data_IF_059385622471
#
_entry.id   IF_059385622471
#
_cell.length_a   1.000
_cell.length_b   1.000
_cell.length_c   1.000
_cell.angle_alpha   90.00
_cell.angle_beta   90.00
_cell.angle_gamma   90.00
#
_symmetry.space_group_name_H-M   'P 1'
#
loop_
_entity.id
_entity.type
_entity.pdbx_description
1 polymer ?
#
# COMPACT_ATOMS: atom_id res chain seq x y z
N UNK A 1 64.47 -31.48 24.80
CA UNK A 1 64.44 -29.62 25.58
C UNK A 1 64.62 -29.11 23.89
N UNK A 2 63.98 -28.13 23.46
CA UNK A 2 63.30 -27.23 24.23
C UNK A 2 61.95 -26.59 23.73
N UNK A 3 61.16 -25.82 24.90
CA UNK A 3 59.53 -25.69 25.06
C UNK A 3 59.77 -24.03 24.54
N UNK A 4 58.22 -23.91 23.86
CA UNK A 4 57.43 -22.68 24.28
C UNK A 4 57.33 -22.01 22.68
N UNK A 5 56.58 -21.73 21.85
CA UNK A 5 55.71 -20.88 22.09
C UNK A 5 53.87 -21.09 21.36
N UNK A 6 53.40 -20.97 22.00
CA UNK A 6 51.93 -20.87 22.04
C UNK A 6 51.57 -19.56 21.49
N UNK A 7 50.94 -18.73 20.65
CA UNK A 7 50.48 -17.56 20.72
C UNK A 7 49.54 -17.41 19.45
N UNK A 8 48.27 -17.53 19.22
CA UNK A 8 46.90 -16.81 18.62
C UNK A 8 47.28 -15.96 17.50
N UNK A 9 46.77 -16.25 16.41
CA UNK A 9 46.21 -15.06 15.15
C UNK A 9 44.70 -15.48 14.85
N UNK A 10 43.99 -15.88 16.18
CA UNK A 10 42.96 -15.13 15.73
C UNK A 10 42.45 -14.30 15.03
N UNK A 11 42.85 -13.51 13.82
CA UNK A 11 42.55 -12.35 13.19
C UNK A 11 40.83 -12.22 13.38
N UNK A 12 40.61 -11.57 14.43
CA UNK A 12 39.01 -11.12 14.44
C UNK A 12 38.40 -10.33 13.25
N UNK A 13 37.26 -11.24 12.62
CA UNK A 13 36.53 -10.78 12.01
C UNK A 13 35.64 -9.67 12.54
N UNK A 14 35.73 -9.10 12.56
CA UNK A 14 34.73 -7.38 13.07
C UNK A 14 33.43 -7.42 11.61
N UNK A 15 32.72 -8.55 12.00
CA UNK A 15 31.48 -8.18 10.93
C UNK A 15 30.86 -6.48 11.61
N UNK A 16 31.00 -6.04 10.59
CA UNK A 16 29.90 -4.63 10.47
C UNK A 16 28.67 -4.87 10.27
N UNK A 17 27.97 -5.28 11.60
CA UNK A 17 26.53 -5.34 11.47
C UNK A 17 25.95 -3.93 11.06
N UNK A 18 25.62 -3.59 10.06
CA UNK A 18 24.59 -2.69 9.43
C UNK A 18 23.78 -2.59 10.33
N UNK A 19 23.30 -1.62 11.15
CA UNK A 19 22.01 -1.79 11.95
C UNK A 19 20.83 -1.60 10.93
N UNK A 20 20.03 -2.79 10.53
CA UNK A 20 18.96 -2.82 9.37
C UNK A 20 18.15 -2.17 10.39
N UNK A 21 17.89 -0.75 10.60
CA UNK A 21 16.24 0.05 10.51
C UNK A 21 15.56 -0.45 10.10
N UNK A 22 14.69 -1.16 10.59
CA UNK A 22 13.41 -1.74 10.07
C UNK A 22 12.14 -0.18 9.83
N UNK A 23 12.40 0.54 9.30
CA UNK A 23 11.58 1.48 9.38
C UNK A 23 9.97 1.05 8.82
N UNK A 24 8.78 1.74 9.13
CA UNK A 24 7.59 1.26 9.59
C UNK A 24 6.65 2.48 9.39
N UNK A 25 6.43 3.66 8.42
CA UNK A 25 6.16 4.88 9.20
C UNK A 25 5.05 5.22 8.29
N UNK A 26 3.81 5.48 8.81
CA UNK A 26 2.38 5.50 8.42
C UNK A 26 2.21 6.94 7.76
N UNK A 27 2.46 7.41 6.51
CA UNK A 27 1.98 8.56 6.37
C UNK A 27 0.36 8.48 5.29
N UNK A 28 0.05 9.74 5.92
CA UNK A 28 -1.58 10.24 5.26
C UNK A 28 -1.62 11.25 3.99
N UNK A 29 -1.52 11.04 3.18
CA UNK A 29 -1.23 11.51 1.51
C UNK A 29 -2.62 11.76 1.10
N UNK A 30 -2.60 13.00 -0.04
CA UNK A 30 -3.72 13.28 -0.45
C UNK A 30 -4.17 12.79 -1.93
N UNK A 31 -5.34 12.31 -1.95
CA UNK A 31 -5.92 11.55 -3.38
C UNK A 31 -5.74 12.53 -4.03
N UNK A 32 -5.66 13.56 -4.43
CA UNK A 32 -5.45 14.40 -5.43
C UNK A 32 -4.06 14.37 -6.02
N UNK A 33 -3.01 14.01 -5.23
CA UNK A 33 -2.02 14.02 -6.11
C UNK A 33 -1.63 12.80 -6.49
N UNK A 34 -2.36 12.07 -7.30
CA UNK A 34 -2.38 11.09 -8.09
C UNK A 34 -3.77 9.98 -8.69
N UNK A 35 -4.53 10.63 -8.27
CA UNK A 35 -6.15 10.61 -8.95
C UNK A 35 -6.34 11.21 -9.80
N UNK A 36 -6.59 11.24 -10.88
CA UNK A 36 -6.90 11.94 -11.98
C UNK A 36 -5.97 12.29 -12.91
N UNK A 37 -4.50 11.74 -12.41
CA UNK A 37 -3.27 12.09 -13.59
C UNK A 37 -3.29 10.95 -14.39
N UNK A 38 -2.84 11.18 -15.89
CA UNK A 38 -2.25 10.07 -16.73
C UNK A 38 -2.12 9.05 -16.41
N UNK A 39 -0.70 9.21 -15.14
CA UNK A 39 -0.30 7.44 -14.07
C UNK A 39 -1.59 7.03 -13.88
N UNK A 40 -2.68 7.88 -13.34
CA UNK A 40 -3.58 7.01 -12.85
C UNK A 40 -4.49 6.66 -13.89
N UNK A 41 -5.14 6.96 -14.90
CA UNK A 41 -5.91 6.46 -15.90
C UNK A 41 -5.50 5.48 -16.26
N UNK A 42 -3.73 5.55 -16.93
CA UNK A 42 -3.15 4.02 -17.23
C UNK A 42 -3.31 3.02 -16.60
N UNK A 43 -3.28 3.05 -15.32
CA UNK A 43 -3.15 2.32 -14.46
C UNK A 43 -4.67 1.47 -14.07
N UNK A 44 -5.73 2.19 -13.37
CA UNK A 44 -6.63 2.11 -13.53
C UNK A 44 -7.69 1.57 -14.05
N UNK A 45 -8.64 0.67 -14.16
CA UNK A 45 -9.98 0.11 -15.01
C UNK A 45 -10.86 1.24 -14.79
N UNK A 46 -12.12 0.85 -16.11
CA UNK A 46 -13.01 1.58 -15.95
C UNK A 46 -14.26 1.21 -15.30
N UNK A 47 -14.07 1.64 -13.93
CA UNK A 47 -14.57 0.80 -12.95
C UNK A 47 -15.28 2.14 -11.80
N UNK A 48 -16.00 3.02 -11.99
CA UNK A 48 -15.97 3.69 -10.72
C UNK A 48 -15.86 3.53 -9.67
N UNK A 49 -14.93 4.46 -8.58
CA UNK A 49 -14.62 4.17 -7.63
C UNK A 49 -14.95 5.38 -6.61
N UNK A 50 -15.20 5.29 -5.58
CA UNK A 50 -15.72 6.42 -4.11
C UNK A 50 -14.93 5.64 -3.08
N UNK A 51 -14.32 6.95 -2.07
CA UNK A 51 -13.89 6.96 -1.08
C UNK A 51 -15.44 7.00 -0.17
N UNK A 52 -14.74 6.75 1.26
CA UNK A 52 -16.15 7.02 1.81
C UNK A 52 -16.73 8.09 2.46
N UNK A 53 -17.42 8.78 1.95
CA UNK A 53 -18.18 9.99 2.52
C UNK A 53 -18.17 10.63 0.88
N UNK A 54 -17.69 10.16 -0.53
CA UNK A 54 -18.00 10.79 -1.36
C UNK A 54 -19.10 10.28 -1.86
N UNK A 55 -19.76 11.31 -2.88
CA UNK A 55 -20.94 11.16 -3.22
C UNK A 55 -20.96 10.39 -4.54
N UNK A 56 -22.47 9.32 -4.99
CA UNK A 56 -21.88 8.25 -5.78
C UNK A 56 -23.35 8.28 -6.16
N UNK A 57 -23.93 7.40 -7.46
CA UNK A 57 -25.32 7.52 -7.90
C UNK A 57 -26.16 6.05 -6.63
N UNK A 58 -26.96 5.98 -6.63
CA UNK A 58 -28.00 5.02 -5.74
C UNK A 58 -27.73 3.71 -5.43
N UNK A 59 -27.19 2.99 -4.52
CA UNK A 59 -26.95 1.42 -4.98
C UNK A 59 -27.89 0.70 -4.76
N UNK A 60 -28.27 0.15 -5.48
CA UNK A 60 -29.19 -1.01 -6.26
C UNK A 60 -28.73 -2.53 -5.57
N UNK A 61 -27.58 -2.85 -5.84
CA UNK A 61 -27.34 -3.60 -4.89
C UNK A 61 -25.99 -4.17 -4.57
N UNK A 62 -25.89 -4.74 -3.15
CA UNK A 62 -24.43 -4.68 -2.47
C UNK A 62 -23.96 -5.74 -2.52
N UNK A 63 -22.58 -6.07 -2.88
CA UNK A 63 -22.31 -7.64 -2.26
C UNK A 63 -21.62 -7.57 -1.27
N UNK A 64 -21.34 -6.67 -0.43
CA UNK A 64 -20.32 -6.28 0.86
C UNK A 64 -19.19 -5.77 0.51
N UNK A 65 -18.76 -5.94 1.79
CA UNK A 65 -16.86 -5.21 1.83
C UNK A 65 -16.03 -6.42 1.49
N UNK A 66 -14.54 -5.82 0.70
CA UNK A 66 -13.70 -6.69 0.50
C UNK A 66 -12.41 -6.06 0.78
N UNK A 67 -11.00 -6.83 1.63
CA UNK A 67 -9.98 -5.61 1.74
C UNK A 67 -9.43 -6.02 0.71
N UNK A 68 -7.79 -5.46 0.19
CA UNK A 68 -6.72 -5.44 -0.02
C UNK A 68 -5.75 -4.72 0.26
N UNK A 69 -4.34 -5.64 0.10
CA UNK A 69 -3.31 -5.36 1.00
C UNK A 69 -2.32 -5.84 -0.20
N UNK A 70 -1.84 -4.40 -1.15
CA UNK A 70 -0.65 -3.67 -1.86
C UNK A 70 0.64 -3.74 -1.14
N UNK A 71 1.74 -4.20 -1.84
CA UNK A 71 2.76 -4.09 -1.80
C UNK A 71 3.91 -3.37 -2.79
N UNK A 72 4.37 -2.95 -3.03
CA UNK A 72 5.83 -2.00 -3.75
C UNK A 72 6.84 -2.04 -3.48
N UNK A 73 7.94 -2.47 -4.51
CA UNK A 73 9.60 -1.45 -3.82
C UNK A 73 9.77 -0.18 -3.70
N UNK A 74 9.86 0.55 -2.90
CA UNK A 74 10.35 1.44 -2.77
C UNK A 74 11.48 1.93 -3.28
N UNK A 75 12.59 1.00 -3.38
CA UNK A 75 14.07 1.48 -3.56
C UNK A 75 14.22 2.81 -4.94
N UNK A 76 15.30 3.13 -4.51
CA UNK A 76 15.37 4.80 -5.70
C UNK A 76 13.72 5.51 -5.54
N UNK A 77 12.74 5.44 -5.40
CA UNK A 77 11.79 6.31 -5.52
C UNK A 77 11.80 7.13 -3.71
N UNK A 78 10.99 8.41 -3.70
CA UNK A 78 10.43 9.01 -2.58
C UNK A 78 9.46 7.51 -1.76
N UNK A 79 9.05 8.28 -0.43
CA UNK A 79 7.91 7.45 0.05
C UNK A 79 6.77 7.71 -0.52
N UNK A 80 6.35 9.19 -0.66
CA UNK A 80 5.47 9.78 -1.82
C UNK A 80 4.93 8.75 -2.91
N UNK A 81 6.25 8.43 -3.53
CA UNK A 81 5.81 8.25 -5.55
C UNK A 81 5.70 6.48 -5.35
N UNK A 82 6.32 6.05 -4.19
CA UNK A 82 5.86 4.23 -3.77
C UNK A 82 4.25 4.43 -3.14
N UNK A 83 4.27 4.83 -2.34
CA UNK A 83 2.90 5.20 -1.76
C UNK A 83 1.62 5.23 -2.87
N UNK A 84 2.11 6.08 -3.72
CA UNK A 84 0.93 6.91 -5.06
C UNK A 84 0.55 5.67 -5.46
N UNK A 85 1.91 4.67 -5.88
CA UNK A 85 1.77 3.72 -6.75
C UNK A 85 0.99 2.56 -6.29
N UNK A 86 1.65 2.54 -5.06
CA UNK A 86 0.70 1.33 -4.69
C UNK A 86 -1.06 1.02 -3.93
N UNK A 87 -1.05 2.69 -4.15
CA UNK A 87 -2.47 3.03 -3.94
C UNK A 87 -2.90 2.77 -5.36
N UNK A 88 -2.76 3.06 -6.36
CA UNK A 88 -3.25 2.58 -7.63
C UNK A 88 -3.76 1.13 -7.93
N UNK A 89 -2.60 0.41 -7.46
CA UNK A 89 -2.70 -1.24 -7.73
C UNK A 89 -3.82 -0.93 -6.32
N UNK A 90 -3.65 -0.89 -5.46
CA UNK A 90 -5.10 -1.44 -4.73
C UNK A 90 -6.34 -0.98 -5.11
N UNK A 91 -6.39 0.43 -5.53
CA UNK A 91 -7.76 0.67 -6.41
C UNK A 91 -7.59 -0.72 -7.43
N UNK A 92 -7.10 -0.56 -8.38
CA UNK A 92 -7.13 -1.69 -9.20
C UNK A 92 -7.87 -3.17 -8.87
N UNK A 93 -7.71 -3.13 -7.67
CA UNK A 93 -7.80 -4.86 -7.26
C UNK A 93 -8.86 -4.61 -6.77
N UNK A 94 -9.52 -3.63 -6.03
CA UNK A 94 -10.78 -3.34 -5.86
C UNK A 94 -11.75 -3.97 -7.15
N UNK A 95 -11.47 -2.53 -8.12
CA UNK A 95 -12.01 -2.57 -9.62
C UNK A 95 -12.31 -4.02 -10.14
N UNK A 96 -10.87 -4.91 -9.98
CA UNK A 96 -10.75 -6.30 -11.06
C UNK A 96 -11.80 -7.29 -10.36
N UNK A 97 -12.05 -6.95 -8.99
CA UNK A 97 -12.63 -7.67 -7.44
C UNK A 97 -14.58 -7.14 -8.24
N UNK A 98 -14.43 -5.85 -8.59
CA UNK A 98 -15.64 -5.69 -8.99
C UNK A 98 -16.33 -6.32 -10.00
N UNK A 99 -15.53 -6.43 -11.08
CA UNK A 99 -15.39 -6.45 -12.49
C UNK A 99 -15.92 -8.48 -12.39
N UNK A 100 -14.86 -8.74 -11.96
CA UNK A 100 -15.03 -10.64 -11.38
C UNK A 100 -16.21 -10.90 -10.77
N UNK A 101 -16.56 -10.35 -9.89
CA UNK A 101 -18.43 -10.33 -9.42
C UNK A 101 -19.50 -9.51 -9.89
N UNK A 102 -19.40 -9.50 -11.20
CA UNK A 102 -20.45 -9.08 -11.81
C UNK A 102 -21.05 -7.32 -11.27
N UNK A 103 -20.34 -7.12 -10.57
CA UNK A 103 -20.47 -5.75 -10.27
C UNK A 103 -20.06 -4.56 -10.54
N UNK A 104 -20.37 -3.47 -10.71
CA UNK A 104 -19.76 -1.87 -11.61
C UNK A 104 -19.15 -0.67 -11.02
N UNK A 105 -19.17 -0.78 -9.55
CA UNK A 105 -18.80 0.24 -8.63
C UNK A 105 -17.90 -0.34 -7.40
N UNK A 106 -17.14 0.21 -7.11
CA UNK A 106 -16.85 0.40 -5.45
C UNK A 106 -17.30 1.26 -4.81
N UNK A 107 -17.45 1.06 -3.61
CA UNK A 107 -17.92 2.67 -2.72
C UNK A 107 -17.18 2.20 -1.30
N UNK A 108 -17.28 3.43 -0.48
CA UNK A 108 -16.85 3.50 1.02
C UNK A 108 -15.86 2.92 1.28
N UNK A 109 -15.23 3.34 0.03
CA UNK A 109 -13.20 2.79 0.38
C UNK A 109 -12.79 3.60 1.40
N UNK A 110 -12.25 3.04 2.16
CA UNK A 110 -11.05 3.30 3.85
C UNK A 110 -9.58 2.62 3.41
N UNK A 111 -9.06 3.22 4.15
CA UNK A 111 -7.67 2.52 4.14
C UNK A 111 -7.62 1.78 5.72
N UNK A 112 -6.78 0.80 5.44
CA UNK A 112 -7.43 -0.37 6.94
C UNK A 112 -5.71 -0.78 6.78
N UNK A 113 -4.42 0.14 7.42
CA UNK A 113 -3.13 -0.26 7.69
C UNK A 113 -2.99 -0.86 8.84
N UNK A 114 -2.46 -1.84 9.01
CA UNK A 114 -2.68 -2.80 10.11
C UNK A 114 -3.87 -3.18 11.16
N UNK A 115 -4.91 -3.25 10.24
CA UNK A 115 -6.64 -3.27 10.94
C UNK A 115 -6.50 -1.91 11.48
N UNK A 116 -5.84 -0.87 11.70
CA UNK A 116 -6.95 -0.04 11.64
C UNK A 116 -7.26 1.03 10.40
N UNK A 117 -8.76 1.00 10.81
CA UNK A 117 -9.39 2.39 9.83
C UNK A 117 -9.11 3.44 9.50
N UNK A 118 -9.01 4.12 8.62
CA UNK A 118 -9.00 5.14 8.48
C UNK A 118 -9.86 5.68 7.48
N UNK A 119 -11.06 7.00 7.56
CA UNK A 119 -11.97 7.07 6.77
C UNK A 119 -11.68 8.82 6.17
N UNK A 120 -11.48 8.86 5.24
CA UNK A 120 -11.26 10.22 4.44
C UNK A 120 -11.77 10.25 3.15
N UNK A 121 -12.81 11.34 2.35
CA UNK A 121 -13.16 11.74 1.24
C UNK A 121 -12.17 12.05 0.43
N UNK A 122 -10.80 12.79 0.79
CA UNK A 122 -9.67 13.54 0.02
C UNK A 122 -8.23 12.98 0.60
N UNK A 123 -8.12 11.67 1.57
CA UNK A 123 -6.69 11.39 1.81
C UNK A 123 -6.62 9.74 1.86
N UNK A 124 -5.49 9.26 2.01
CA UNK A 124 -5.40 7.74 2.31
C UNK A 124 -3.85 7.70 2.90
N UNK A 125 -4.12 6.60 3.85
CA UNK A 125 -3.04 6.43 4.60
C UNK A 125 -2.15 4.79 3.98
N UNK A 126 -0.86 5.18 3.77
CA UNK A 126 0.45 4.36 3.02
C UNK A 126 1.23 4.05 4.33
N UNK A 127 1.79 2.81 4.61
CA UNK A 127 3.02 1.96 5.54
C UNK A 127 3.93 2.29 4.55
N UNK A 128 4.95 3.70 4.86
CA UNK A 128 6.31 3.38 4.20
C UNK A 128 7.47 3.21 4.59
N UNK A 129 7.86 1.90 4.24
CA UNK A 129 8.98 1.35 4.83
C UNK A 129 10.70 1.59 3.88
N UNK A 130 11.58 1.35 4.37
CA UNK A 130 13.07 1.50 3.31
C UNK A 130 13.01 1.11 2.37
N UNK A 131 12.63 -0.45 2.37
CA UNK A 131 12.32 -1.24 0.88
C UNK A 131 11.16 -1.46 0.29
N UNK A 132 10.01 -1.07 1.14
CA UNK A 132 8.66 -1.55 0.68
C UNK A 132 7.72 -0.68 0.98
N UNK A 133 7.23 -0.21 0.27
CA UNK A 133 5.76 1.25 0.57
C UNK A 133 4.03 -0.61 0.59
N UNK A 134 3.62 0.30 1.33
CA UNK A 134 2.14 -0.65 1.31
C UNK A 134 0.48 0.10 1.46
N UNK A 135 -0.25 -0.04 0.71
CA UNK A 135 -1.62 0.57 1.08
C UNK A 135 -2.36 -0.81 0.94
N UNK A 136 -3.26 -0.75 2.67
CA UNK A 136 -4.40 -1.87 2.59
C UNK A 136 -5.84 -0.68 2.56
N UNK A 137 -6.64 -1.19 1.24
CA UNK A 137 -7.90 -0.37 1.21
C UNK A 137 -8.63 -1.64 1.48
N UNK A 138 -10.21 -0.86 2.55
CA UNK A 138 -11.26 -1.72 2.59
C UNK A 138 -12.51 -0.92 1.34
N UNK A 139 -13.33 -1.86 0.74
CA UNK A 139 -14.24 -1.16 -0.15
C UNK A 139 -15.34 -1.96 -0.37
N UNK A 140 -16.32 -1.70 -0.83
CA UNK A 140 -17.81 -2.38 -0.73
C UNK A 140 -18.23 -2.52 -2.62
N UNK A 141 -18.64 -3.64 -2.72
CA UNK A 141 -18.80 -4.14 -4.37
C UNK A 141 -20.28 -3.69 -4.26
N UNK A 142 -20.68 -2.37 -5.59
CA UNK A 142 -21.73 -2.16 -5.59
C UNK A 142 -22.10 -1.87 -6.72
N UNK A 143 -23.15 -2.36 -7.23
CA UNK A 143 -23.95 -1.85 -8.47
C UNK A 143 -25.07 -0.72 -8.31
N UNK A 144 -24.71 -0.26 -9.36
CA UNK A 144 -26.00 1.16 -9.22
C UNK A 144 -27.15 0.73 -10.06
#
# INVERSE_FOLDING_TARGET
MKTKLVLAAALSTVFFSAAATARDDIQTLPLADIIGTDKAKQALLDVPFYFAGQNHATVMSNWGEISTNKKTNGLGKSDQEACQWVLLSAIKALQDAAQKRGYDAVVNIRSNYKNNEFTSTTEFQCGAGRIMAGVALKGELVKF
#
